data_IF_138122775094
#
_entry.id   IF_138122775094
#
_cell.length_a   1.000
_cell.length_b   1.000
_cell.length_c   1.000
_cell.angle_alpha   90.00
_cell.angle_beta   90.00
_cell.angle_gamma   90.00
#
_symmetry.space_group_name_H-M   'P 1'
#
loop_
_entity.id
_entity.type
_entity.pdbx_description
1 polymer ?
#
# COMPACT_ATOMS: atom_id res chain seq x y z
N UNK A 1 6.14 -12.68 -0.06
CA UNK A 1 6.71 -11.62 1.73
C UNK A 1 5.74 -11.17 2.16
N UNK A 2 5.26 -11.63 3.63
CA UNK A 2 4.45 -9.57 4.02
C UNK A 2 5.57 -8.95 4.17
N UNK A 3 5.41 -7.79 4.01
CA UNK A 3 6.35 -6.55 4.15
C UNK A 3 5.52 -5.17 5.29
N UNK A 4 6.19 -5.05 6.21
CA UNK A 4 5.53 -3.98 7.15
C UNK A 4 6.75 -2.70 6.60
N UNK A 5 6.32 -1.65 6.74
CA UNK A 5 6.46 -0.21 6.30
C UNK A 5 5.70 0.73 7.40
N UNK A 6 6.46 1.70 8.02
CA UNK A 6 5.63 2.88 8.57
C UNK A 6 4.88 3.77 7.29
N UNK A 7 5.73 4.14 6.26
CA UNK A 7 4.80 4.47 4.83
C UNK A 7 4.79 3.82 3.88
N UNK A 8 4.41 4.03 2.87
CA UNK A 8 4.60 3.18 1.65
C UNK A 8 5.56 3.97 0.69
N UNK A 9 6.15 5.46 1.06
CA UNK A 9 7.10 6.03 0.31
C UNK A 9 8.44 5.02 0.44
N UNK A 10 8.73 4.57 1.83
CA UNK A 10 9.67 3.60 2.81
C UNK A 10 9.95 2.17 1.70
N UNK A 11 9.25 2.24 1.28
CA UNK A 11 8.99 0.93 -0.05
C UNK A 11 10.04 1.08 -1.11
N UNK A 12 10.00 2.57 -1.47
CA UNK A 12 10.51 2.81 -2.69
C UNK A 12 12.36 3.29 -2.45
N UNK A 13 12.75 3.31 -0.82
CA UNK A 13 13.92 3.40 -0.47
C UNK A 13 14.55 2.45 -0.76
N UNK A 14 13.68 1.47 -0.07
CA UNK A 14 14.55 -0.16 -0.11
C UNK A 14 14.58 -0.71 -1.79
N UNK A 15 13.68 -0.36 -2.81
CA UNK A 15 13.43 -0.78 -3.60
C UNK A 15 15.30 -0.18 -4.61
N UNK A 16 15.12 1.25 -4.42
CA UNK A 16 16.16 1.59 -5.03
C UNK A 16 17.66 1.46 -4.34
N UNK A 17 17.67 0.97 -2.99
CA UNK A 17 18.34 0.41 -2.53
C UNK A 17 19.30 -0.88 -3.01
N UNK A 18 18.21 -1.18 -4.08
CA UNK A 18 18.47 -2.87 -4.62
C UNK A 18 18.63 -3.88 -3.58
N UNK A 19 17.80 -3.44 -2.46
CA UNK A 19 17.41 -4.68 -1.31
C UNK A 19 16.44 -5.20 -1.51
N UNK A 20 15.60 -4.98 -2.50
CA UNK A 20 14.15 -5.63 -2.30
C UNK A 20 13.51 -5.38 -3.91
N UNK A 21 13.42 -6.11 -4.61
CA UNK A 21 12.12 -5.77 -5.22
C UNK A 21 10.57 -6.19 -5.25
N UNK A 22 10.08 -5.43 -5.55
CA UNK A 22 8.20 -5.09 -5.35
C UNK A 22 7.84 -6.23 -5.60
N UNK A 23 8.13 -6.88 -6.63
CA UNK A 23 7.40 -8.27 -6.94
C UNK A 23 7.11 -9.39 -6.23
N UNK A 24 9.00 -9.76 -5.29
CA UNK A 24 8.79 -10.97 -4.11
C UNK A 24 7.27 -10.26 -2.64
N UNK A 25 7.03 -9.15 -2.84
CA UNK A 25 5.98 -9.11 -1.55
C UNK A 25 4.67 -9.41 -2.24
N UNK A 26 4.36 -10.27 -1.09
CA UNK A 26 2.88 -10.49 -1.84
C UNK A 26 1.34 -9.69 -0.93
N UNK A 27 1.56 -9.09 0.05
CA UNK A 27 1.14 -7.97 0.90
C UNK A 27 2.11 -7.27 1.69
N UNK A 28 1.89 -5.89 1.90
CA UNK A 28 2.02 -4.58 2.10
C UNK A 28 1.66 -4.29 3.13
N UNK A 29 2.18 -4.29 4.31
CA UNK A 29 1.50 -3.68 5.74
C UNK A 29 2.29 -2.38 5.85
N UNK A 30 1.26 -0.91 5.70
CA UNK A 30 1.59 0.55 6.10
C UNK A 30 1.22 0.85 7.30
N UNK A 31 1.60 1.59 8.25
CA UNK A 31 0.80 2.83 9.03
C UNK A 31 0.11 3.76 8.43
N UNK A 32 0.45 4.31 7.06
CA UNK A 32 -0.60 5.08 6.44
C UNK A 32 0.26 5.45 4.74
N UNK A 33 -0.42 5.31 3.86
CA UNK A 33 -0.68 5.05 2.45
C UNK A 33 0.05 6.72 1.99
N UNK A 34 -0.78 7.82 2.67
CA UNK A 34 -0.33 8.99 2.06
C UNK A 34 -1.25 9.50 1.25
N UNK A 35 -2.92 8.57 1.43
CA UNK A 35 -3.24 8.47 -0.45
C UNK A 35 -3.79 9.73 -0.79
N UNK A 36 -3.70 11.06 0.21
CA UNK A 36 -4.14 12.49 -0.69
C UNK A 36 -3.03 12.65 -1.73
N UNK A 37 -1.95 12.50 -1.86
CA UNK A 37 -0.20 12.02 -2.28
C UNK A 37 -0.60 11.46 -3.51
N UNK A 38 -1.86 10.70 -3.58
CA UNK A 38 -1.21 9.41 -4.81
C UNK A 38 -1.13 10.07 -6.24
N UNK A 39 -1.40 11.28 -6.47
CA UNK A 39 -1.17 11.73 -7.86
C UNK A 39 0.31 11.82 -7.94
N UNK A 40 1.00 12.66 -7.12
CA UNK A 40 2.38 12.56 -7.35
C UNK A 40 3.31 11.03 -7.17
N UNK A 41 2.41 10.16 -6.47
CA UNK A 41 3.48 8.95 -6.78
C UNK A 41 2.94 8.48 -8.24
N UNK A 42 2.16 8.61 -8.94
CA UNK A 42 1.50 8.37 -10.37
C UNK A 42 2.63 9.29 -11.28
N UNK A 43 2.72 10.42 -11.00
CA UNK A 43 3.72 11.55 -11.77
C UNK A 43 4.94 10.87 -11.66
N UNK A 44 5.55 10.56 -10.79
CA UNK A 44 7.16 9.86 -9.89
C UNK A 44 7.53 8.79 -10.43
N UNK A 45 6.98 7.91 -10.12
CA UNK A 45 7.20 6.42 -10.11
C UNK A 45 6.07 6.01 -11.35
N UNK A 46 5.30 6.34 -11.95
CA UNK A 46 3.94 5.68 -12.90
C UNK A 46 3.45 4.92 -12.15
N UNK A 47 3.82 4.55 -10.93
CA UNK A 47 2.49 3.78 -10.16
C UNK A 47 1.27 4.54 -9.97
N UNK A 48 0.30 3.38 -9.82
CA UNK A 48 -1.32 3.82 -9.61
C UNK A 48 -1.82 3.31 -8.16
N UNK A 49 -1.78 4.13 -7.59
CA UNK A 49 -2.77 3.47 -5.97
C UNK A 49 -4.32 3.91 -5.64
N UNK A 50 -5.05 2.99 -5.38
CA UNK A 50 -5.99 2.48 -5.44
C UNK A 50 -6.77 2.09 -4.43
N UNK A 51 -7.83 2.73 -3.75
CA UNK A 51 -8.59 2.71 -2.75
C UNK A 51 -9.84 1.00 -2.77
N UNK A 52 -9.81 0.57 -1.88
CA UNK A 52 -10.72 -0.66 -2.01
C UNK A 52 -11.58 -0.43 -0.81
N UNK A 53 -12.95 -1.00 -1.66
CA UNK A 53 -13.96 -1.53 0.10
C UNK A 53 -13.67 -2.30 0.00
N UNK A 54 -13.50 -2.07 2.11
CA UNK A 54 -13.23 -2.58 2.63
C UNK A 54 -14.24 -4.00 3.01
N UNK A 55 -15.25 -3.39 3.03
CA UNK A 55 -16.63 -4.29 3.39
C UNK A 55 -16.82 -5.18 1.88
N UNK A 56 -16.54 -4.94 1.12
CA UNK A 56 -16.84 -5.40 -0.14
C UNK A 56 -16.11 -6.84 -0.21
N UNK A 57 -14.84 -6.61 -0.30
CA UNK A 57 -13.26 -7.12 -0.18
C UNK A 57 -13.43 -8.50 0.76
N UNK A 58 -13.44 -9.37 0.41
CA UNK A 58 -13.26 -11.25 0.57
C UNK A 58 -12.01 -10.92 1.44
N UNK A 59 -10.75 -10.52 0.90
CA UNK A 59 -9.87 -10.06 1.32
C UNK A 59 -9.43 -9.28 2.99
N UNK A 60 -9.63 -10.11 3.65
CA UNK A 60 -8.74 -10.46 5.14
C UNK A 60 -8.33 -8.63 5.40
N UNK A 61 -9.01 -7.39 5.41
CA UNK A 61 -8.17 -6.23 5.73
C UNK A 61 -7.64 -5.08 4.80
N UNK A 62 -7.72 -5.48 3.24
CA UNK A 62 -7.02 -5.02 2.42
C UNK A 62 -7.81 -3.57 2.04
N UNK A 63 -7.27 -2.58 2.51
CA UNK A 63 -7.55 -1.52 2.39
C UNK A 63 -7.06 -0.30 0.72
N UNK A 64 -5.97 -0.92 -0.20
CA UNK A 64 -5.31 -0.22 -1.24
C UNK A 64 -4.72 -1.50 -1.46
N UNK A 65 -4.54 -0.86 -3.11
CA UNK A 65 -3.94 -1.89 -4.28
C UNK A 65 -2.84 -0.87 -4.56
N UNK A 66 -1.58 -0.91 -5.31
CA UNK A 66 -0.44 -0.94 -5.56
C UNK A 66 -0.75 -1.67 -7.04
N UNK A 67 -1.07 -0.77 -8.28
CA UNK A 67 -0.38 -1.06 -9.41
C UNK A 67 0.50 -0.75 -9.79
N UNK A 68 2.14 -1.34 -9.47
CA UNK A 68 3.30 -1.05 -10.42
C UNK A 68 3.70 -1.42 -11.24
N UNK A 69 4.28 -1.00 -11.90
CA UNK A 69 4.61 -1.01 -13.32
C UNK A 69 5.23 -2.30 -13.42
N UNK A 70 6.11 -2.70 -12.58
CA UNK A 70 6.97 -4.15 -12.50
C UNK A 70 6.16 -5.66 -12.29
N UNK A 71 4.98 -5.10 -11.72
CA UNK A 71 4.35 -6.52 -10.99
C UNK A 71 3.02 -7.05 -11.86
N UNK A 72 2.85 -8.31 -12.69
CA UNK A 72 1.93 -8.62 -13.07
C UNK A 72 0.20 -8.58 -12.97
N UNK A 73 0.67 -8.42 -11.09
CA UNK A 73 -0.61 -8.13 -10.07
C UNK A 73 -0.34 -7.31 -9.49
N UNK A 74 -1.71 -6.52 -9.15
CA UNK A 74 -1.57 -5.18 -8.02
C UNK A 74 -1.10 -5.88 -6.82
N UNK A 75 -0.12 -5.17 -6.37
CA UNK A 75 0.34 -5.58 -4.78
C UNK A 75 -1.05 -5.08 -3.74
N UNK A 76 -1.24 -5.71 -3.07
CA UNK A 76 -2.37 -5.53 -1.98
C UNK A 76 -1.53 -5.31 -0.83
N UNK A 77 -2.47 -3.86 -0.39
CA UNK A 77 -2.16 -2.73 1.07
C UNK A 77 -3.08 -3.09 2.14
N UNK A 78 -2.00 -3.44 2.79
CA UNK A 78 -2.92 -3.15 4.27
C UNK A 78 -2.81 -1.53 4.84
N UNK A 79 -3.61 -0.95 5.21
CA UNK A 79 -3.18 0.69 5.67
C UNK A 79 -3.93 0.48 7.55
N UNK A 80 -3.05 0.49 8.25
CA UNK A 80 -3.76 0.58 9.54
C UNK A 80 -4.60 1.33 9.84
N UNK A 81 -4.33 2.86 9.95
CA UNK A 81 -4.87 3.94 10.16
C UNK A 81 -6.29 3.27 9.95
N UNK A 82 -6.54 3.27 8.64
CA UNK A 82 -7.67 2.85 7.69
C UNK A 82 -8.45 1.76 8.84
N UNK A 83 -7.70 0.85 9.12
CA UNK A 83 -8.72 -0.18 9.57
C UNK A 83 -8.71 0.41 11.11
N UNK A 84 -8.13 1.14 11.79
CA UNK A 84 -8.40 1.64 13.29
C UNK A 84 -9.98 2.80 12.90
N UNK A 85 -9.94 3.55 11.70
CA UNK A 85 -10.56 4.48 11.75
C UNK A 85 -12.31 3.54 11.64
N UNK A 86 -11.91 2.45 11.19
CA UNK A 86 -13.37 1.51 10.57
C UNK A 86 -14.25 0.32 11.90
N UNK A 87 -12.68 0.44 12.61
CA UNK A 87 -13.37 -0.85 13.34
C UNK A 87 -13.49 -0.25 14.81
N UNK A 88 -12.11 0.74 15.35
CA UNK A 88 -12.50 1.08 16.53
C UNK A 88 -13.08 2.77 16.59
N UNK A 89 -13.99 3.22 15.58
CA UNK A 89 -13.98 4.57 15.57
C UNK A 89 -12.88 5.12 15.75
N UNK A 90 -11.86 5.20 14.88
CA UNK A 90 -10.46 5.94 16.08
C UNK A 90 -10.80 7.82 15.28
N UNK A 91 -10.12 8.30 15.61
CA UNK A 91 -10.17 10.05 15.18
C UNK A 91 -8.44 10.18 15.33
N UNK A 92 -7.72 9.89 14.64
CA UNK A 92 -6.05 9.97 14.42
C UNK A 92 -5.53 11.24 13.64
#
# INVERSE_FOLDING_TARGET
LIEFKQELSDIYKDINSNRKNLSHIDILVVWDVKFKDKENLQKDKGDILTQKDITANVFYGVTHQLLAGSRQQPLPIIELKTILELVFNYQG
#
